data_IF_081699088727
#
_entry.id   IF_081699088727
#
_cell.length_a   1.000
_cell.length_b   1.000
_cell.length_c   1.000
_cell.angle_alpha   90.00
_cell.angle_beta   90.00
_cell.angle_gamma   90.00
#
_symmetry.space_group_name_H-M   'P 1'
#
loop_
_entity.id
_entity.type
_entity.pdbx_description
1 polymer ?
#
# COMPACT_ATOMS: atom_id res chain seq x y z
N UNK A 1 2.89 -16.40 20.19
CA UNK A 1 4.16 -16.35 19.25
C UNK A 1 3.67 -14.86 18.21
N UNK A 2 2.26 -14.24 18.36
CA UNK A 2 2.51 -13.09 18.15
C UNK A 2 2.32 -12.37 18.93
N UNK A 3 1.87 -12.49 20.03
CA UNK A 3 1.79 -11.46 21.27
C UNK A 3 3.36 -11.16 22.05
N UNK A 4 4.52 -12.44 21.47
CA UNK A 4 5.59 -12.12 21.92
C UNK A 4 6.67 -11.22 21.02
N UNK A 5 6.02 -11.07 19.57
CA UNK A 5 6.54 -9.90 18.83
C UNK A 5 6.88 -8.72 19.18
N UNK A 6 8.13 -8.23 19.30
CA UNK A 6 8.12 -6.47 19.08
C UNK A 6 7.71 -5.98 18.15
N UNK A 7 6.91 -4.85 18.78
CA UNK A 7 6.25 -3.86 17.75
C UNK A 7 7.45 -3.03 16.93
N UNK A 8 7.26 -3.45 15.48
CA UNK A 8 8.06 -2.16 14.81
C UNK A 8 8.35 -0.49 15.56
N UNK A 9 9.21 -0.28 15.72
CA UNK A 9 9.73 1.04 15.93
C UNK A 9 10.20 1.84 15.19
N UNK A 10 9.55 3.04 15.20
CA UNK A 10 10.53 3.99 14.67
C UNK A 10 12.00 4.75 15.06
N UNK A 11 13.40 4.81 14.41
CA UNK A 11 14.26 5.05 14.92
C UNK A 11 14.25 6.29 15.33
N UNK A 12 15.18 6.46 16.41
CA UNK A 12 15.15 7.85 17.33
C UNK A 12 14.82 9.05 16.90
N UNK A 13 15.48 9.27 15.58
CA UNK A 13 15.50 10.18 14.67
C UNK A 13 14.33 10.41 13.89
N UNK A 14 13.31 9.44 14.48
CA UNK A 14 12.36 9.54 12.80
C UNK A 14 11.65 10.67 13.28
N UNK A 15 11.29 11.91 12.38
CA UNK A 15 10.22 12.80 11.96
C UNK A 15 9.24 12.31 11.40
N UNK A 16 7.50 13.16 11.58
CA UNK A 16 6.55 13.19 10.84
C UNK A 16 6.48 13.89 9.47
N UNK A 17 5.79 13.48 8.39
CA UNK A 17 6.12 14.49 7.10
C UNK A 17 4.67 14.45 7.10
N UNK A 18 3.77 15.58 6.28
CA UNK A 18 2.67 15.77 6.03
C UNK A 18 2.24 15.23 4.57
N UNK A 19 3.04 15.99 3.78
CA UNK A 19 2.76 15.58 2.79
C UNK A 19 4.17 15.06 1.66
N UNK A 20 4.12 14.17 0.75
CA UNK A 20 5.28 14.17 0.33
C UNK A 20 4.91 14.19 -1.21
N UNK A 21 5.52 14.77 -2.21
CA UNK A 21 5.70 14.93 -3.76
C UNK A 21 5.50 13.57 -4.72
N UNK A 22 6.20 12.67 -3.88
CA UNK A 22 6.38 11.20 -4.74
C UNK A 22 7.41 10.71 -5.21
N UNK A 23 8.61 11.58 -5.30
CA UNK A 23 9.75 11.37 -6.35
C UNK A 23 10.87 10.55 -5.00
N UNK A 24 10.76 8.77 -5.71
CA UNK A 24 11.33 7.94 -5.19
C UNK A 24 12.92 7.46 -5.55
N UNK A 25 13.68 7.33 -5.01
CA UNK A 25 15.36 7.11 -4.88
C UNK A 25 15.56 5.81 -4.57
N UNK A 26 16.21 4.60 -5.11
CA UNK A 26 17.38 3.39 -4.83
C UNK A 26 18.47 4.23 -4.89
N UNK A 27 19.63 4.06 -4.09
CA UNK A 27 20.80 3.95 -3.95
C UNK A 27 21.36 2.89 -3.41
N UNK A 28 22.37 1.92 -3.78
CA UNK A 28 23.10 0.89 -4.07
C UNK A 28 22.41 0.14 -3.07
N UNK A 29 20.74 -0.22 -3.47
CA UNK A 29 20.39 -0.80 -2.44
C UNK A 29 20.68 -2.69 -2.83
N UNK A 30 20.72 -3.27 -1.26
CA UNK A 30 21.05 -4.76 -1.29
C UNK A 30 20.12 -5.17 -0.43
N UNK A 31 19.34 -6.33 -0.57
CA UNK A 31 18.21 -6.96 0.37
C UNK A 31 18.37 -8.85 0.15
N UNK A 32 18.25 -9.20 1.12
CA UNK A 32 18.20 -10.32 1.01
C UNK A 32 16.94 -10.61 2.21
N UNK A 33 16.06 -11.83 2.55
CA UNK A 33 15.04 -12.16 3.53
C UNK A 33 15.87 -12.73 4.32
N UNK A 34 16.67 -14.03 4.01
CA UNK A 34 17.53 -14.54 5.25
C UNK A 34 19.03 -13.91 5.03
N UNK A 35 20.12 -14.30 5.20
CA UNK A 35 21.46 -14.54 5.24
C UNK A 35 22.04 -14.73 4.44
N UNK A 36 21.71 -15.88 3.35
CA UNK A 36 22.13 -16.50 2.54
C UNK A 36 21.64 -16.57 0.87
N UNK A 37 21.21 -15.45 0.55
CA UNK A 37 20.85 -15.32 -0.94
C UNK A 37 20.24 -13.94 -1.23
N UNK A 38 21.68 -13.02 -1.63
CA UNK A 38 20.22 -10.98 -1.89
C UNK A 38 19.24 -11.48 -3.20
N UNK A 39 18.25 -10.35 -3.15
CA UNK A 39 16.99 -10.73 -3.92
C UNK A 39 17.22 -9.65 -4.70
N UNK A 40 18.23 -8.51 -4.19
CA UNK A 40 18.17 -7.25 -4.58
C UNK A 40 19.42 -6.81 -4.20
N UNK A 41 20.81 -6.63 -5.23
CA UNK A 41 22.14 -6.64 -5.57
C UNK A 41 22.55 -5.12 -6.29
N UNK A 42 22.70 -3.98 -5.39
CA UNK A 42 22.97 -2.99 -5.48
C UNK A 42 21.98 -2.21 -6.60
N UNK A 43 20.88 -2.01 -6.30
CA UNK A 43 19.88 -1.58 -6.85
C UNK A 43 19.72 -0.05 -6.85
N UNK A 44 20.03 0.60 -8.16
CA UNK A 44 20.07 2.33 -8.03
C UNK A 44 18.85 2.60 -9.31
N UNK A 45 17.97 3.62 -8.62
CA UNK A 45 17.19 3.85 -10.01
C UNK A 45 16.55 5.36 -8.81
N UNK A 46 15.83 6.11 -10.15
CA UNK A 46 15.00 6.98 -9.90
C UNK A 46 13.80 6.94 -10.41
N UNK A 47 12.37 7.36 -9.58
CA UNK A 47 11.19 7.38 -10.24
C UNK A 47 10.72 8.84 -9.84
N UNK A 48 10.70 9.89 -11.00
CA UNK A 48 10.50 11.48 -10.64
C UNK A 48 9.03 11.00 -10.00
N UNK A 49 8.44 12.06 -9.71
CA UNK A 49 7.25 12.48 -9.29
C UNK A 49 6.38 12.66 -10.10
N UNK A 50 5.48 12.25 -9.88
CA UNK A 50 3.62 12.20 -11.19
C UNK A 50 4.28 10.82 -12.32
N UNK A 51 5.44 10.36 -12.04
CA UNK A 51 5.55 9.34 -13.25
C UNK A 51 5.03 7.96 -13.42
N UNK A 52 4.88 7.17 -14.16
CA UNK A 52 4.22 5.97 -14.20
C UNK A 52 5.73 5.01 -14.31
N UNK A 53 5.59 4.01 -13.39
CA UNK A 53 6.76 3.07 -13.44
C UNK A 53 6.43 2.02 -13.75
N UNK A 54 6.97 0.96 -14.10
CA UNK A 54 6.67 -0.27 -14.10
C UNK A 54 7.84 -0.99 -13.89
N UNK A 55 8.14 -2.02 -13.42
CA UNK A 55 8.66 -2.91 -12.75
C UNK A 55 8.62 -4.50 -13.81
N UNK A 56 9.30 -4.99 -14.80
CA UNK A 56 8.89 -5.73 -15.54
C UNK A 56 10.14 -6.94 -15.56
N UNK A 57 9.94 -7.97 -15.47
CA UNK A 57 11.07 -9.52 -14.93
C UNK A 57 10.27 -10.39 -14.62
N UNK A 58 11.43 -11.80 -14.60
CA UNK A 58 10.25 -13.21 -13.97
C UNK A 58 9.94 -13.03 -12.52
N UNK A 59 9.03 -13.86 -12.79
CA UNK A 59 8.95 -14.26 -11.13
C UNK A 59 10.22 -14.52 -10.27
N UNK A 60 10.23 -13.99 -8.89
CA UNK A 60 11.36 -14.52 -8.17
C UNK A 60 12.62 -13.00 -8.64
N UNK A 61 12.13 -12.45 -9.43
CA UNK A 61 13.34 -11.27 -9.81
C UNK A 61 13.36 -9.50 -8.86
N UNK A 62 12.56 -10.01 -7.41
CA UNK A 62 12.67 -8.89 -6.61
C UNK A 62 11.54 -7.48 -6.64
N UNK A 63 10.69 -7.63 -7.93
CA UNK A 63 9.73 -6.69 -8.21
C UNK A 63 8.60 -6.44 -6.86
N UNK A 64 8.29 -7.88 -6.18
CA UNK A 64 7.67 -7.29 -4.95
C UNK A 64 8.49 -6.83 -4.28
N UNK A 65 9.25 -7.21 -3.60
CA UNK A 65 10.60 -6.77 -2.58
C UNK A 65 10.53 -5.42 -2.55
N UNK A 66 10.82 -5.17 -3.76
CA UNK A 66 10.98 -3.52 -4.30
C UNK A 66 10.05 -2.66 -3.84
N UNK A 67 8.51 -2.97 -3.98
CA UNK A 67 7.31 -2.86 -3.60
C UNK A 67 6.87 -2.49 -2.25
N UNK A 68 7.60 -3.57 -1.35
CA UNK A 68 7.44 -3.93 -0.20
C UNK A 68 8.68 -2.89 0.59
N UNK A 69 9.56 -2.77 0.07
CA UNK A 69 10.50 -1.36 0.45
C UNK A 69 10.41 -0.26 0.96
N UNK A 70 9.70 0.13 -0.13
CA UNK A 70 9.35 1.74 -0.14
C UNK A 70 8.04 2.22 1.14
N UNK A 71 7.49 1.44 1.66
CA UNK A 71 6.63 1.70 2.54
C UNK A 71 7.37 1.02 4.26
N UNK A 72 8.65 0.79 4.06
CA UNK A 72 9.29 0.09 4.89
C UNK A 72 8.67 -1.01 5.59
N UNK A 73 8.38 -1.92 4.88
CA UNK A 73 7.80 -3.55 5.41
C UNK A 73 9.01 -3.82 5.79
N UNK A 74 10.32 -3.59 4.91
CA UNK A 74 11.46 -4.32 5.44
C UNK A 74 12.63 -3.18 5.56
N UNK A 75 13.57 -3.90 6.36
CA UNK A 75 14.67 -2.87 6.32
C UNK A 75 15.83 -3.02 4.88
N UNK A 76 16.47 -2.65 4.56
CA UNK A 76 17.56 -2.73 3.58
C UNK A 76 18.83 -3.17 4.62
N UNK A 77 19.14 -4.21 3.94
CA UNK A 77 20.77 -4.44 4.05
C UNK A 77 22.16 -3.83 3.72
N UNK A 78 22.04 -3.18 2.83
CA UNK A 78 23.09 -1.53 2.21
C UNK A 78 22.35 -0.94 1.45
N UNK A 79 22.71 0.56 1.32
CA UNK A 79 22.08 0.98 0.15
C UNK A 79 21.00 1.94 1.51
N UNK A 80 20.49 2.50 0.31
CA UNK A 80 19.31 3.71 0.82
C UNK A 80 17.97 3.88 0.08
N UNK A 81 17.17 3.83 0.26
CA UNK A 81 15.86 4.29 -0.45
C UNK A 81 15.35 6.13 0.39
N UNK A 82 15.46 6.84 -0.62
CA UNK A 82 14.65 8.06 -0.49
C UNK A 82 13.64 8.18 -0.96
N UNK A 83 12.79 9.39 -0.11
CA UNK A 83 11.42 9.90 -0.81
C UNK A 83 11.70 11.37 -0.61
N UNK A 84 11.50 12.01 -1.62
CA UNK A 84 11.69 13.27 -1.94
C UNK A 84 13.01 13.82 -0.82
N UNK A 85 14.34 12.96 -1.56
CA UNK A 85 15.66 13.70 -0.98
C UNK A 85 15.49 13.20 0.63
N UNK A 86 14.30 12.55 1.17
CA UNK A 86 14.62 12.23 2.64
C UNK A 86 14.91 10.53 2.47
N UNK A 87 15.63 10.04 3.67
CA UNK A 87 15.82 8.69 3.19
C UNK A 87 15.01 8.26 4.60
N UNK A 88 13.83 6.91 3.98
CA UNK A 88 12.72 6.37 4.45
C UNK A 88 13.01 6.16 6.45
N UNK A 89 14.09 5.48 6.89
CA UNK A 89 14.53 5.48 8.06
C UNK A 89 14.71 7.29 9.09
N UNK A 90 14.11 7.84 8.26
CA UNK A 90 14.51 9.10 9.12
C UNK A 90 13.10 9.93 9.08
N UNK A 91 11.97 8.89 8.07
CA UNK A 91 10.15 9.67 8.73
C UNK A 91 10.02 8.21 9.66
N UNK A 92 8.41 8.82 10.37
CA UNK A 92 8.14 7.87 11.25
C UNK A 92 6.92 6.93 10.30
N UNK A 93 7.19 5.64 10.46
CA UNK A 93 6.29 4.65 9.55
C UNK A 93 4.86 5.35 9.47
N UNK A 94 4.10 5.61 10.58
CA UNK A 94 3.03 6.48 10.36
C UNK A 94 2.62 7.19 9.14
N UNK A 95 3.63 8.28 9.45
CA UNK A 95 3.82 9.43 8.54
C UNK A 95 4.09 8.86 6.94
N UNK A 96 4.80 8.66 6.95
CA UNK A 96 5.28 7.76 5.95
C UNK A 96 4.35 6.61 4.83
N UNK A 97 3.69 5.60 5.84
CA UNK A 97 2.72 5.06 5.19
C UNK A 97 1.34 5.74 4.85
N UNK A 98 1.52 6.49 5.57
CA UNK A 98 -0.10 7.28 5.20
C UNK A 98 0.07 8.16 3.80
N UNK A 99 1.22 8.30 3.23
CA UNK A 99 1.64 8.82 2.09
C UNK A 99 1.89 8.36 0.49
N UNK A 100 1.26 6.44 0.91
CA UNK A 100 1.76 5.33 0.00
C UNK A 100 0.26 4.71 0.12
N UNK A 101 -0.05 4.43 -1.06
CA UNK A 101 -1.65 3.58 -1.48
C UNK A 101 -0.90 1.94 -2.00
N UNK A 102 -1.44 0.93 -1.37
CA UNK A 102 -0.83 -0.53 -1.58
C UNK A 102 -1.99 -1.36 -2.30
N UNK A 103 -1.97 -1.65 -3.42
CA UNK A 103 -2.79 -2.70 -3.80
C UNK A 103 -2.07 -3.64 -4.12
N UNK A 104 -2.31 -4.76 -3.05
CA UNK A 104 -1.65 -6.16 -3.07
C UNK A 104 -2.26 -6.95 -3.94
N UNK A 105 -1.60 -8.23 -4.57
CA UNK A 105 -2.30 -9.50 -4.84
C UNK A 105 -3.14 -10.21 -4.01
N UNK A 106 -2.85 -9.79 -2.70
CA UNK A 106 -3.92 -11.05 -1.73
C UNK A 106 -4.48 -10.18 -0.91
N UNK A 107 -5.47 -9.74 -1.80
CA UNK A 107 -6.50 -8.79 -0.84
C UNK A 107 -7.48 -9.05 0.24
N UNK A 108 -6.57 -8.25 1.47
CA UNK A 108 -7.38 -8.65 2.80
C UNK A 108 -8.57 -7.23 2.91
N UNK A 109 -9.69 -7.92 2.77
CA UNK A 109 -10.67 -7.39 3.66
C UNK A 109 -11.04 -7.90 5.53
N UNK A 110 -11.64 -6.88 5.30
CA UNK A 110 -12.56 -7.34 7.31
C UNK A 110 -13.50 -7.48 7.14
N UNK A 111 -14.23 -8.17 7.90
CA UNK A 111 -15.60 -8.80 8.18
C UNK A 111 -16.19 -7.48 8.96
N UNK A 112 -16.74 -6.83 7.84
CA UNK A 112 -17.73 -5.43 7.88
C UNK A 112 -18.34 -5.52 6.71
N UNK A 113 -18.99 -3.79 6.96
CA UNK A 113 -19.60 -3.43 5.52
C UNK A 113 -18.68 -3.13 4.60
N UNK A 114 -19.40 -3.25 3.61
CA UNK A 114 -18.41 -2.73 2.33
C UNK A 114 -18.21 -0.85 2.84
N UNK A 115 -19.09 -0.21 3.16
CA UNK A 115 -18.87 1.03 3.61
C UNK A 115 -17.39 1.33 4.44
N UNK A 116 -17.58 0.44 5.70
CA UNK A 116 -16.77 -0.11 6.21
C UNK A 116 -14.99 0.19 6.01
N UNK A 117 -15.25 -0.82 4.85
CA UNK A 117 -14.07 -1.29 4.30
C UNK A 117 -13.57 -0.60 3.66
N UNK A 118 -14.26 0.39 2.56
CA UNK A 118 -14.25 1.40 1.97
C UNK A 118 -13.27 2.42 3.07
N UNK A 119 -13.66 2.83 3.71
CA UNK A 119 -13.75 3.66 4.97
C UNK A 119 -12.04 3.01 5.59
N UNK A 120 -11.87 1.90 5.75
CA UNK A 120 -10.20 1.58 6.24
C UNK A 120 -9.39 2.66 5.49
N UNK A 121 -9.45 3.57 4.26
CA UNK A 121 -8.26 4.30 3.19
C UNK A 121 -8.35 5.66 4.21
N UNK A 122 -9.74 5.68 5.04
CA UNK A 122 -9.65 7.25 5.58
C UNK A 122 -10.72 7.25 6.55
N UNK A 123 -10.19 7.07 7.77
CA UNK A 123 -11.90 6.85 8.35
C UNK A 123 -12.49 8.01 8.94
N UNK A 124 -12.06 9.11 8.80
CA UNK A 124 -12.97 11.02 8.91
C UNK A 124 -13.91 10.91 7.56
N UNK A 125 -13.78 10.28 6.81
CA UNK A 125 -14.24 10.77 5.30
C UNK A 125 -15.98 10.41 5.61
N UNK A 126 -16.28 11.12 4.45
CA UNK A 126 -18.09 11.41 4.35
C UNK A 126 -18.31 10.19 3.72
N UNK A 127 -19.90 10.11 3.86
CA UNK A 127 -20.13 9.41 2.67
C UNK A 127 -20.20 9.09 1.37
N UNK A 128 -20.13 10.91 0.58
CA UNK A 128 -19.97 11.23 -0.36
C UNK A 128 -19.22 11.06 -1.23
N UNK A 129 -17.87 11.18 0.12
CA UNK A 129 -16.66 10.72 -0.72
C UNK A 129 -16.02 9.19 -0.96
N UNK A 130 -16.64 8.35 -0.26
CA UNK A 130 -16.88 7.18 -0.13
C UNK A 130 -17.67 6.24 -1.15
N UNK A 131 -18.75 7.03 -1.72
CA UNK A 131 -19.68 6.80 -2.94
C UNK A 131 -18.35 7.05 -3.96
N UNK A 132 -17.86 8.26 -4.19
CA UNK A 132 -17.24 8.97 -5.43
C UNK A 132 -15.66 8.08 -5.25
N UNK A 133 -15.30 7.52 -4.66
CA UNK A 133 -14.06 6.29 -4.27
C UNK A 133 -14.55 5.03 -5.04
N UNK A 134 -15.80 4.82 -4.76
CA UNK A 134 -16.15 3.45 -5.43
C UNK A 134 -16.86 3.77 -6.54
N UNK A 135 -17.69 5.02 -7.21
CA UNK A 135 -17.43 4.79 -8.50
C UNK A 135 -16.38 4.96 -9.42
N UNK A 136 -15.11 5.60 -8.84
CA UNK A 136 -13.74 5.71 -9.83
C UNK A 136 -13.13 4.49 -9.91
N UNK A 137 -13.79 3.50 -8.51
CA UNK A 137 -13.39 2.04 -8.92
C UNK A 137 -14.12 1.16 -9.18
N UNK A 138 -15.34 1.46 -10.05
CA UNK A 138 -16.30 0.95 -10.89
C UNK A 138 -17.19 -0.28 -10.16
N UNK A 139 -17.58 -0.35 -8.94
CA UNK A 139 -17.59 -0.93 -8.11
C UNK A 139 -19.12 -0.41 -7.28
N UNK A 140 -19.57 1.08 -7.13
CA UNK A 140 -20.56 1.46 -7.34
C UNK A 140 -21.68 1.04 -7.41
N UNK A 141 -22.21 0.68 -8.74
CA UNK A 141 -23.51 0.15 -9.23
C UNK A 141 -23.77 -1.12 -9.26
N UNK A 142 -22.49 -1.87 -8.56
CA UNK A 142 -22.73 -3.07 -8.31
C UNK A 142 -23.09 -3.12 -6.97
N UNK A 143 -22.58 -2.02 -6.30
CA UNK A 143 -23.63 -1.98 -4.69
C UNK A 143 -24.52 -2.06 -4.57
N UNK A 144 -25.10 -0.75 -5.70
CA UNK A 144 -26.60 -0.12 -5.84
C UNK A 144 -27.45 -1.42 -6.26
N UNK A 145 -26.79 -2.35 -6.47
CA UNK A 145 -27.83 -3.82 -6.53
C UNK A 145 -27.82 -4.41 -5.58
N UNK A 146 -27.08 -4.35 -4.65
CA UNK A 146 -27.60 -5.07 -2.58
C UNK A 146 -28.59 -4.73 -2.18
N UNK A 147 -29.34 -5.78 -1.73
CA UNK A 147 -30.29 -5.29 -0.91
C UNK A 147 -30.25 -4.00 0.28
N UNK A 148 -29.23 -4.38 1.01
CA UNK A 148 -28.44 -3.05 1.88
C UNK A 148 -27.40 -2.14 1.02
N UNK A 149 -27.35 -2.08 0.30
CA UNK A 149 -25.99 -1.56 -0.63
C UNK A 149 -25.08 -1.20 0.29
N UNK A 150 -23.87 -0.04 0.07
CA UNK A 150 -22.90 0.07 1.40
C UNK A 150 -23.07 -0.71 2.78
N UNK A 151 -24.10 -0.76 3.60
CA UNK A 151 -24.08 -1.54 4.77
C UNK A 151 -24.13 -3.11 4.66
N UNK A 152 -24.25 -3.66 3.56
CA UNK A 152 -23.87 -5.08 3.22
C UNK A 152 -22.55 -5.62 3.89
N UNK A 153 -23.09 -6.88 4.75
CA UNK A 153 -21.94 -7.52 5.04
C UNK A 153 -20.86 -7.90 4.64
N UNK A 154 -19.96 -8.53 4.43
CA UNK A 154 -19.34 -8.98 3.29
C UNK A 154 -18.41 -10.48 3.72
N UNK A 155 -18.24 -11.00 5.04
CA UNK A 155 -18.23 -11.92 5.41
C UNK A 155 -16.44 -11.48 5.87
N UNK A 156 -16.09 -12.71 6.23
CA UNK A 156 -14.49 -13.09 6.71
C UNK A 156 -13.96 -13.11 5.01
N UNK A 157 -13.01 -12.36 5.30
CA UNK A 157 -12.09 -11.75 3.94
C UNK A 157 -13.35 -11.78 2.79
N UNK A 158 -14.35 -11.40 2.72
CA UNK A 158 -14.70 -10.83 1.62
C UNK A 158 -15.57 -12.11 0.85
N UNK A 159 -16.17 -13.36 1.48
CA UNK A 159 -16.24 -14.39 0.92
C UNK A 159 -17.11 -14.20 -0.24
N UNK A 160 -18.38 -13.22 0.08
CA UNK A 160 -19.77 -13.08 -0.41
C UNK A 160 -19.37 -12.27 -2.03
N UNK A 161 -17.99 -11.46 -2.35
CA UNK A 161 -17.29 -11.42 -3.12
C UNK A 161 -16.84 -12.26 -4.59
N UNK A 162 -16.77 -12.09 -5.34
CA UNK A 162 -16.02 -12.37 -6.26
C UNK A 162 -14.53 -11.47 -6.53
N UNK A 163 -13.72 -12.31 -7.00
CA UNK A 163 -12.40 -11.68 -7.21
C UNK A 163 -11.83 -10.56 -7.63
N UNK A 164 -13.08 -10.04 -8.74
CA UNK A 164 -13.06 -8.78 -9.26
C UNK A 164 -13.51 -7.59 -8.56
N UNK A 165 -14.54 -7.98 -7.85
CA UNK A 165 -15.11 -7.15 -6.55
C UNK A 165 -14.61 -6.48 -5.58
N UNK A 166 -13.30 -7.47 -5.10
CA UNK A 166 -12.43 -7.62 -3.64
C UNK A 166 -11.51 -6.60 -4.20
N UNK A 167 -10.82 -6.70 -5.52
CA UNK A 167 -9.76 -5.83 -6.14
C UNK A 167 -10.47 -4.78 -6.27
N UNK A 168 -11.66 -4.69 -7.08
CA UNK A 168 -12.37 -2.70 -6.68
C UNK A 168 -12.49 -2.72 -5.40
N UNK A 169 -12.92 -3.37 -4.25
CA UNK A 169 -13.38 -2.51 -2.88
C UNK A 169 -11.96 -2.16 -2.71
N UNK A 170 -10.84 -2.84 -2.81
CA UNK A 170 -9.40 -2.21 -2.77
C UNK A 170 -9.09 -1.29 -3.29
N UNK A 171 -9.22 -1.07 -4.14
CA UNK A 171 -8.97 0.26 -5.25
C UNK A 171 -9.85 1.19 -4.89
N UNK A 172 -11.18 1.04 -3.95
CA UNK A 172 -11.37 1.87 -3.83
C UNK A 172 -11.12 2.75 -2.66
N UNK A 173 -10.45 2.01 -1.75
CA UNK A 173 -9.64 2.32 -0.16
C UNK A 173 -8.73 3.08 -0.89
N UNK A 174 -7.89 3.03 -2.04
CA UNK A 174 -7.11 3.66 -1.63
C UNK A 174 -7.04 4.74 -2.57
N UNK A 175 -8.47 4.91 -3.49
CA UNK A 175 -9.09 6.57 -3.80
C UNK A 175 -9.37 7.22 -2.25
N UNK A 176 -10.02 6.87 -1.81
CA UNK A 176 -10.29 7.13 -1.08
C UNK A 176 -9.06 8.06 0.15
N UNK A 177 -8.25 7.14 0.31
CA UNK A 177 -6.74 7.79 0.66
C UNK A 177 -6.35 8.87 0.15
N UNK A 178 -6.19 8.45 -1.46
CA UNK A 178 -5.50 9.66 -2.51
C UNK A 178 -4.42 9.78 -1.56
N UNK A 179 -3.27 8.89 -1.96
CA UNK A 179 -2.28 9.28 -1.26
C UNK A 179 -0.96 9.81 -2.93
N UNK A 180 -0.50 10.50 -2.29
CA UNK A 180 0.69 11.16 -3.38
C UNK A 180 1.34 9.82 -3.96
N UNK A 181 1.73 8.80 -3.38
CA UNK A 181 2.51 7.28 -3.98
C UNK A 181 1.50 6.20 -4.17
N UNK A 182 1.22 5.42 -5.46
CA UNK A 182 0.52 4.34 -5.57
C UNK A 182 1.68 3.34 -6.18
N UNK A 183 1.60 2.01 -5.03
CA UNK A 183 1.63 0.91 -5.73
C UNK A 183 0.97 0.43 -5.97
N UNK A 184 0.91 -0.91 -6.99
CA UNK A 184 0.15 -1.97 -7.56
C UNK A 184 1.27 -3.13 -8.01
N UNK A 185 0.95 -3.86 -7.07
CA UNK A 185 1.60 -5.23 -6.86
C UNK A 185 0.33 -5.95 -7.73
N UNK A 186 0.76 -6.61 -8.71
CA UNK A 186 -0.06 -7.74 -9.65
C UNK A 186 -1.21 -7.08 -9.93
N UNK A 187 -1.72 -6.06 -9.64
CA UNK A 187 -3.07 -5.23 -9.88
C UNK A 187 -3.89 -5.52 -11.00
#
# INVERSE_FOLDING_TARGET
EIMDAEPEKDSANAKPVERLEGRIEFRDVVYAYDDDKDVLNGVSLTIEKGKKFALVGPSGGGKTTMCHLIPHFYDVTQGQILIDGKEIHTLTMESLRRNIGIVQQDIYLFNASIKDNILYGRLDATMDEVIEAAKRANIHDYIMTLPDGYDTQIGERGVRLSGGQKQRLSIARVFLKNPPILILDEA
#
